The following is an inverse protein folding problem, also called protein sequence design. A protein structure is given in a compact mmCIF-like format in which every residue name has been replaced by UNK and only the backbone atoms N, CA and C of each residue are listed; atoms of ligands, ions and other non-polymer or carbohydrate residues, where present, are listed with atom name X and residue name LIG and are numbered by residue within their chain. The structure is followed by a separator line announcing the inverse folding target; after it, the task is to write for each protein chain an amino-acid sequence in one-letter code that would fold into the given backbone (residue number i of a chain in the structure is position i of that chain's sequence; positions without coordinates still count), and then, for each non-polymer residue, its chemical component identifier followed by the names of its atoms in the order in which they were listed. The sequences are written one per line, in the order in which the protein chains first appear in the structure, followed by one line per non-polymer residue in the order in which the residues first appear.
data_IF_581577905061
#
_entry.id   IF_581577905061
#
_cell.length_a   1.000
_cell.length_b   1.000
_cell.length_c   1.000
_cell.angle_alpha   90.00
_cell.angle_beta   90.00
_cell.angle_gamma   90.00
#
_symmetry.space_group_name_H-M   'P 1'
#
loop_
_entity.id
_entity.type
_entity.pdbx_description
1 polymer ?
#
# COMPACT_ATOMS: atom_id res chain seq x y z
N UNK A 1 2.43 7.57 -5.04
CA UNK A 1 2.88 7.14 -6.50
C UNK A 1 3.53 7.75 -7.21
N UNK A 2 4.06 8.75 -7.49
CA UNK A 2 5.27 9.10 -8.50
C UNK A 2 6.94 8.62 -8.10
N UNK A 3 6.67 8.67 -6.18
CA UNK A 3 8.06 8.26 -5.73
C UNK A 3 7.98 6.51 -6.43
N UNK A 4 6.81 5.78 -6.39
CA UNK A 4 6.73 4.28 -6.82
C UNK A 4 7.55 4.21 -8.42
N UNK A 5 6.28 5.07 -8.87
CA UNK A 5 7.11 4.91 -10.24
C UNK A 5 8.30 5.21 -11.32
N UNK A 6 9.38 6.07 -10.31
CA UNK A 6 10.40 7.00 -10.39
C UNK A 6 11.23 6.11 -9.90
N UNK A 7 10.90 4.82 -9.15
CA UNK A 7 12.29 3.76 -8.91
C UNK A 7 11.37 2.18 -9.32
N UNK A 8 11.17 2.45 -10.43
CA UNK A 8 10.94 1.27 -11.41
C UNK A 8 9.83 0.42 -10.93
N UNK A 9 8.47 0.89 -10.35
CA UNK A 9 7.70 -0.23 -10.07
C UNK A 9 7.24 -1.26 -10.95
N UNK A 10 6.49 -1.92 -10.74
CA UNK A 10 5.64 -2.48 -11.43
C UNK A 10 4.10 -2.53 -11.23
N UNK A 11 3.20 -2.43 -12.48
CA UNK A 11 1.58 -2.32 -12.18
C UNK A 11 0.93 -2.57 -10.94
N UNK A 12 1.34 -3.97 -10.31
CA UNK A 12 1.12 -4.33 -8.93
C UNK A 12 1.59 -3.47 -7.85
N UNK A 13 2.89 -3.15 -7.96
CA UNK A 13 3.23 -2.09 -6.73
C UNK A 13 2.64 -0.63 -7.04
N UNK A 14 2.60 -0.29 -8.22
CA UNK A 14 1.31 1.06 -8.28
C UNK A 14 0.25 0.86 -8.66
N UNK A 15 -0.38 0.36 -8.19
CA UNK A 15 -1.97 -0.42 -8.14
C UNK A 15 -1.82 0.17 -6.36
N UNK A 16 -1.02 -1.06 -5.70
CA UNK A 16 -1.22 -0.77 -4.45
C UNK A 16 -0.81 0.85 -3.63
N UNK A 17 0.19 1.56 -4.49
CA UNK A 17 0.48 2.58 -3.59
C UNK A 17 -0.63 3.40 -4.12
N UNK A 18 -1.74 3.17 -5.18
CA UNK A 18 -2.59 4.24 -5.67
C UNK A 18 -3.94 3.73 -4.08
N UNK A 19 -3.99 2.39 -4.29
CA UNK A 19 -5.08 2.01 -3.33
C UNK A 19 -4.48 2.44 -1.86
N UNK A 20 -3.37 2.41 -1.06
CA UNK A 20 -3.02 2.88 0.18
C UNK A 20 -3.29 4.78 -0.05
N UNK A 21 -3.10 5.22 -0.91
CA UNK A 21 -3.60 6.90 -1.31
C UNK A 21 -5.20 7.08 -1.28
N UNK A 22 -6.14 5.99 -1.84
CA UNK A 22 -7.26 6.41 -1.96
C UNK A 22 -8.03 5.96 -0.25
N UNK A 23 -7.64 4.81 0.42
CA UNK A 23 -7.71 4.44 1.75
C UNK A 23 -7.57 5.61 2.37
N UNK A 24 -6.15 6.67 2.22
CA UNK A 24 -5.89 6.92 3.09
C UNK A 24 -6.69 8.36 3.10
N UNK A 25 -6.69 9.09 1.94
CA UNK A 25 -7.70 9.98 1.16
C UNK A 25 -9.28 9.87 2.15
N UNK A 26 -9.92 8.58 2.20
CA UNK A 26 -11.33 8.36 2.93
C UNK A 26 -11.13 7.76 4.44
N UNK A 27 -10.04 7.76 5.03
CA UNK A 27 -9.65 6.76 6.07
C UNK A 27 -10.89 7.78 7.27
N UNK A 28 -11.17 9.00 7.27
CA UNK A 28 -12.10 9.58 8.03
C UNK A 28 -13.25 9.78 7.93
N UNK A 29 -14.20 9.07 6.66
CA UNK A 29 -15.27 8.86 7.12
C UNK A 29 -15.45 7.35 6.32
N UNK A 30 -14.38 6.34 5.97
CA UNK A 30 -15.18 4.93 5.97
C UNK A 30 -14.25 4.00 7.36
N UNK A 31 -13.71 4.17 8.54
CA UNK A 31 -12.91 3.28 8.96
C UNK A 31 -12.13 2.89 8.18
N UNK A 32 -11.82 2.50 7.15
CA UNK A 32 -11.46 1.50 6.72
C UNK A 32 -9.64 1.64 6.56
N UNK A 33 -9.03 0.47 6.92
CA UNK A 33 -7.56 0.25 6.66
C UNK A 33 -7.09 -0.72 5.78
N UNK A 34 -6.12 -0.45 5.23
CA UNK A 34 -5.63 -1.38 4.31
C UNK A 34 -4.61 -2.79 5.04
N UNK A 35 -5.37 -3.38 5.22
CA UNK A 35 -5.13 -4.85 5.93
C UNK A 35 -4.50 -5.99 5.21
N UNK A 36 -4.19 -6.81 5.45
CA UNK A 36 -4.05 -7.80 4.25
C UNK A 36 -5.31 -8.40 3.73
N UNK A 37 -6.50 -8.29 4.46
CA UNK A 37 -7.53 -9.11 3.86
C UNK A 37 -8.16 -7.83 2.50
N UNK A 38 -8.22 -6.63 2.73
CA UNK A 38 -8.03 -5.14 2.07
C UNK A 38 -7.55 -5.80 1.06
N UNK A 39 -6.40 -5.21 1.10
CA UNK A 39 -5.20 -5.88 -0.03
C UNK A 39 -5.15 -6.93 -0.72
N UNK A 40 -5.49 -7.54 -0.30
CA UNK A 40 -5.72 -8.94 -1.87
C UNK A 40 -7.08 -8.86 -2.21
N UNK A 41 -7.85 -7.71 -1.80
CA UNK A 41 -9.10 -7.80 -2.63
C UNK A 41 -9.18 -7.17 -3.87
N UNK A 42 -7.86 -6.31 -3.68
CA UNK A 42 -8.05 -5.24 -5.07
C UNK A 42 -7.28 -6.12 -6.04
N UNK A 43 -6.33 -7.19 -5.73
CA UNK A 43 -5.84 -7.48 -6.41
C UNK A 43 -5.91 -9.10 -6.53
N UNK A 44 -6.54 -9.80 -6.64
CA UNK A 44 -7.26 -11.11 -6.78
C UNK A 44 -6.69 -11.83 -7.30
N UNK A 45 -5.86 -11.64 -8.67
CA UNK A 45 -5.43 -12.75 -9.53
C UNK A 45 -3.60 -13.34 -8.63
N UNK A 46 -3.56 -12.08 -7.69
CA UNK A 46 -2.27 -12.20 -7.31
C UNK A 46 -2.47 -12.89 -5.61
N UNK A 47 -1.06 -14.06 -5.65
CA UNK A 47 -1.14 -14.68 -3.90
C UNK A 47 -0.89 -13.69 -2.68
N UNK A 48 -1.40 -14.10 -1.36
CA UNK A 48 -0.55 -13.57 -0.42
C UNK A 48 0.38 -13.12 -0.58
N UNK A 49 1.75 -14.04 -1.02
CA UNK A 49 2.83 -13.94 -0.54
C UNK A 49 3.83 -12.38 -1.76
N UNK A 50 2.95 -12.22 -2.87
CA UNK A 50 3.08 -11.77 -4.06
C UNK A 50 2.82 -10.19 -3.81
N UNK A 51 1.59 -10.02 -3.03
CA UNK A 51 0.79 -8.71 -2.56
C UNK A 51 2.00 -8.13 -1.30
N UNK A 52 2.17 -9.46 -0.63
CA UNK A 52 3.31 -9.28 0.72
C UNK A 52 4.62 -8.53 0.47
N UNK A 53 5.11 -9.18 -1.04
CA UNK A 53 6.47 -8.46 -0.89
C UNK A 53 6.35 -7.39 -2.28
N UNK A 54 5.47 -6.87 -2.58
CA UNK A 54 5.12 -5.45 -3.42
C UNK A 54 4.66 -4.41 -2.43
N UNK A 55 4.50 -5.09 -1.42
CA UNK A 55 4.11 -3.73 -0.33
C UNK A 55 5.40 -3.74 0.48
N UNK A 56 6.31 -4.81 0.79
CA UNK A 56 7.45 -4.47 1.28
C UNK A 56 8.36 -3.69 0.68
N UNK A 57 8.52 -4.06 -0.60
CA UNK A 57 8.63 -3.42 -1.63
C UNK A 57 8.76 -1.46 -2.01
N UNK A 58 7.41 -1.51 -1.67
CA UNK A 58 6.82 -0.10 -1.56
C UNK A 58 7.40 0.45 -0.32
N UNK A 59 7.54 -0.41 0.80
CA UNK A 59 7.94 0.23 1.88
C UNK A 59 9.72 0.21 1.65
N UNK A 60 10.60 -0.03 1.01
CA UNK A 60 11.96 -0.47 0.95
C UNK A 60 12.00 1.30 0.52
N UNK A 61 10.74 1.34 -0.38
CA UNK A 61 10.94 3.01 -1.35
C UNK A 61 10.55 4.03 -0.49
N UNK A 62 9.92 3.79 0.48
CA UNK A 62 9.58 5.10 1.86
C UNK A 62 7.85 5.00 1.03
N UNK A 63 7.44 4.56 0.18
CA UNK A 63 5.88 4.95 -0.25
C UNK A 63 4.93 4.47 0.27
N UNK A 64 5.08 3.13 1.42
CA UNK A 64 4.57 2.37 2.14
C UNK A 64 4.84 2.48 3.47
N UNK A 65 3.93 2.61 4.59
CA UNK A 65 4.46 2.22 6.08
C UNK A 65 3.55 1.07 6.71
N UNK A 66 4.06 -0.12 7.51
CA UNK A 66 3.59 -0.92 8.04
C UNK A 66 3.16 -0.30 9.36
N UNK A 67 1.85 -0.25 9.82
CA UNK A 67 1.49 -0.10 11.36
C UNK A 67 1.19 -1.08 12.45
N UNK A 68 2.49 -1.71 12.62
CA UNK A 68 2.38 -3.08 13.69
C UNK A 68 1.03 -2.93 14.41
N UNK A 69 0.67 -2.13 15.22
CA UNK A 69 -0.58 -1.70 16.50
C UNK A 69 -1.85 -1.99 15.80
N UNK A 70 -1.59 -1.34 14.31
CA UNK A 70 -3.06 -1.69 13.33
C UNK A 70 -3.26 -3.02 12.40
N UNK A 71 -2.41 -3.82 12.62
CA UNK A 71 -2.03 -4.18 11.39
C UNK A 71 -2.31 -4.50 9.90
N UNK A 72 -1.97 -2.73 9.78
CA UNK A 72 -2.53 -2.39 8.20
C UNK A 72 -1.54 -1.37 7.97
N UNK A 73 -1.70 -1.41 6.70
CA UNK A 73 -0.80 -0.28 5.92
C UNK A 73 -0.88 1.02 5.55
N UNK A 74 -0.28 2.17 5.69
CA UNK A 74 -0.30 3.30 4.98
C UNK A 74 0.62 4.17 3.76
N UNK A 75 0.09 4.86 3.49
CA UNK A 75 0.79 5.97 2.33
C UNK A 75 2.04 6.63 3.49
N UNK A 76 3.54 6.60 2.99
CA UNK A 76 4.34 7.00 3.68
C UNK A 76 4.32 8.56 3.31
N UNK A 77 3.84 9.47 4.41
CA UNK A 77 3.68 10.74 3.77
C UNK A 77 5.22 11.71 3.87
N UNK A 78 5.80 11.15 4.22
CA UNK A 78 7.04 11.58 4.98
C UNK A 78 6.54 12.96 5.35
N UNK A 79 7.37 13.37 6.57
CA UNK A 79 8.05 15.01 6.98
C UNK A 79 9.29 14.59 5.38
N UNK A 80 9.29 16.19 4.89
CA UNK A 80 10.66 16.67 4.70
C UNK A 80 11.75 16.04 4.98
#
# INVERSE_FOLDING_TARGET
VERAASKGATETEISLAKTLALIDMFRGASGLAADEAVLHTVLPDYSKADVTLAMERLASWRVALYRAHLGAWTIFEGSD
#
